data_IF_215156489834
#
_entry.id   IF_215156489834
#
_cell.length_a   1.000
_cell.length_b   1.000
_cell.length_c   1.000
_cell.angle_alpha   90.00
_cell.angle_beta   90.00
_cell.angle_gamma   90.00
#
_symmetry.space_group_name_H-M   'P 1'
#
loop_
_entity.id
_entity.type
_entity.pdbx_description
1 polymer ?
#
# COMPACT_ATOMS: atom_id res chain seq x y z
N UNK A 1 19.15 1.54 0.55
CA UNK A 1 18.18 1.54 0.19
C UNK A 1 17.52 1.09 1.68
N UNK A 2 16.93 1.82 2.58
CA UNK A 2 16.39 1.10 3.79
C UNK A 2 15.09 0.94 3.70
N UNK A 3 14.34 -0.31 4.42
CA UNK A 3 13.12 -0.61 4.56
C UNK A 3 12.32 -0.80 5.59
N UNK A 4 11.18 -0.27 5.45
CA UNK A 4 10.48 -0.53 7.25
C UNK A 4 9.80 -1.42 6.86
N UNK A 5 9.30 -2.12 7.91
CA UNK A 5 8.30 -3.12 8.54
C UNK A 5 8.04 -3.06 9.69
N UNK A 6 7.25 -3.81 9.94
CA UNK A 6 6.32 -3.71 10.78
C UNK A 6 5.66 -5.33 11.29
N UNK A 7 6.06 -5.45 13.01
CA UNK A 7 5.78 -6.52 13.38
C UNK A 7 4.91 -6.75 14.78
N UNK A 8 3.89 -7.93 14.64
CA UNK A 8 2.97 -7.96 16.68
C UNK A 8 4.17 -8.12 17.28
N UNK A 9 4.11 -6.86 18.41
CA UNK A 9 4.79 -7.38 19.58
C UNK A 9 4.48 -7.97 20.67
N UNK A 10 3.49 -7.93 20.91
CA UNK A 10 2.80 -8.50 22.17
C UNK A 10 1.06 -7.52 21.64
N UNK A 11 0.28 -8.71 22.41
CA UNK A 11 -1.06 -8.49 23.01
C UNK A 11 -1.13 -7.67 23.85
N UNK A 12 -2.29 -6.29 23.82
CA UNK A 12 -2.42 -5.40 24.98
C UNK A 12 -3.84 -5.43 25.34
N UNK A 13 -4.23 -5.05 26.41
CA UNK A 13 -5.77 -4.83 26.83
C UNK A 13 -5.75 -3.22 26.21
N UNK A 14 -6.82 -2.74 25.05
CA UNK A 14 -7.22 -1.82 24.86
C UNK A 14 -8.32 -0.85 25.37
N UNK A 15 -7.81 0.17 25.98
CA UNK A 15 -9.05 0.98 26.40
C UNK A 15 -9.31 2.20 25.77
N UNK A 16 -10.37 2.16 25.07
CA UNK A 16 -10.84 3.53 24.29
C UNK A 16 -10.82 4.68 25.09
N UNK A 17 -10.13 5.95 24.40
CA UNK A 17 -9.52 6.90 25.27
C UNK A 17 -11.36 7.96 25.43
N UNK A 18 -12.31 7.22 24.46
CA UNK A 18 -13.46 8.26 24.02
C UNK A 18 -14.59 7.89 25.08
N UNK A 19 -14.35 6.41 25.74
CA UNK A 19 -15.26 6.08 26.77
C UNK A 19 -14.99 6.63 28.14
N UNK A 20 -16.04 7.39 28.85
CA UNK A 20 -16.45 7.53 29.86
C UNK A 20 -17.17 6.73 30.90
N UNK A 21 -15.84 7.32 31.89
CA UNK A 21 -15.03 6.41 33.44
C UNK A 21 -17.14 5.32 33.42
N UNK A 22 -17.54 4.30 33.69
CA UNK A 22 -18.39 3.33 33.76
C UNK A 22 -17.43 2.22 34.58
N UNK A 23 -17.63 2.06 35.45
CA UNK A 23 -17.14 0.83 36.05
C UNK A 23 -17.30 -1.06 35.24
N UNK A 24 -18.02 -0.80 34.30
CA UNK A 24 -17.69 -2.26 33.71
C UNK A 24 -16.52 -2.01 32.37
N UNK A 25 -15.84 -2.19 32.76
CA UNK A 25 -14.58 -2.42 31.47
C UNK A 25 -14.48 -2.99 30.68
N UNK A 26 -15.16 -3.21 29.28
CA UNK A 26 -14.96 -3.89 27.98
C UNK A 26 -13.76 -3.52 27.47
N UNK A 27 -12.36 -4.12 28.10
CA UNK A 27 -11.33 -3.92 27.32
C UNK A 27 -11.65 -4.83 26.21
N UNK A 28 -11.29 -4.39 24.55
CA UNK A 28 -11.34 -5.00 23.89
C UNK A 28 -9.54 -5.51 23.44
N UNK A 29 -9.29 -6.89 23.23
CA UNK A 29 -8.15 -6.90 22.76
C UNK A 29 -7.17 -6.09 21.85
N UNK A 30 -5.88 -5.33 21.96
CA UNK A 30 -5.36 -4.79 21.29
C UNK A 30 -4.45 -5.46 20.66
N UNK A 31 -3.24 -4.92 20.35
CA UNK A 31 -2.09 -5.45 19.85
C UNK A 31 -0.92 -4.11 19.71
N UNK A 32 0.19 -4.02 20.15
CA UNK A 32 1.06 -3.72 20.19
C UNK A 32 2.08 -3.76 19.07
N UNK A 33 2.56 -2.69 17.88
CA UNK A 33 3.50 -3.77 16.27
C UNK A 33 4.08 -2.60 16.71
N UNK A 34 5.53 -3.33 16.82
CA UNK A 34 6.99 -2.57 16.57
C UNK A 34 7.29 -2.47 14.90
N UNK A 35 7.94 -0.99 14.52
CA UNK A 35 8.06 -0.47 13.62
C UNK A 35 10.06 -0.48 13.23
N UNK A 36 10.64 -1.48 12.60
CA UNK A 36 11.40 -1.73 12.10
C UNK A 36 11.96 -1.45 10.67
N UNK A 37 13.26 -0.68 11.24
CA UNK A 37 14.65 -0.31 9.81
C UNK A 37 14.90 -1.33 9.76
N UNK A 38 15.23 -2.01 8.44
CA UNK A 38 15.94 -2.97 7.63
C UNK A 38 17.22 -2.57 6.76
N UNK A 39 18.65 -2.46 7.36
CA UNK A 39 19.69 -2.24 6.25
C UNK A 39 20.91 -3.66 6.56
N UNK A 40 20.94 -4.20 5.45
CA UNK A 40 21.86 -4.82 5.24
C UNK A 40 21.71 -5.98 6.14
N UNK A 41 20.45 -6.28 6.22
CA UNK A 41 19.64 -7.46 6.80
C UNK A 41 19.88 -7.18 8.27
N UNK A 42 20.15 -6.38 9.11
CA UNK A 42 20.24 -5.97 10.29
C UNK A 42 18.59 -4.92 10.56
N UNK A 43 17.53 -5.52 11.64
CA UNK A 43 16.39 -5.39 11.95
C UNK A 43 16.77 -4.25 13.39
N UNK A 44 16.19 -2.92 12.84
CA UNK A 44 16.59 -2.18 14.53
C UNK A 44 15.15 -1.24 14.23
N UNK A 45 14.17 -1.52 15.59
CA UNK A 45 13.23 -1.02 15.93
C UNK A 45 13.50 0.56 16.18
N UNK A 46 12.62 1.29 15.66
CA UNK A 46 12.87 2.83 15.44
C UNK A 46 11.52 3.11 16.09
N UNK A 47 10.64 2.48 16.41
CA UNK A 47 9.03 3.11 17.13
C UNK A 47 8.02 2.00 17.38
N UNK A 48 7.03 2.46 17.65
CA UNK A 48 5.86 1.43 17.63
C UNK A 48 4.34 2.21 17.99
N UNK A 49 3.28 1.21 17.75
CA UNK A 49 1.92 2.39 17.61
C UNK A 49 0.99 0.86 18.16
N UNK A 50 -0.07 1.69 19.10
CA UNK A 50 -1.05 0.78 19.91
C UNK A 50 -1.85 0.52 18.40
N UNK A 51 -2.46 -0.93 17.94
CA UNK A 51 -3.77 -1.43 16.96
C UNK A 51 -4.73 -1.78 18.17
N UNK A 52 -6.00 -0.93 17.54
CA UNK A 52 -7.59 -1.01 18.64
C UNK A 52 -7.98 -2.42 18.45
N UNK A 53 -7.13 -3.43 17.16
CA UNK A 53 -8.15 -4.28 16.76
C UNK A 53 -6.69 -5.84 16.94
N UNK A 54 -7.10 -6.77 16.99
CA UNK A 54 -6.40 -8.33 18.15
C UNK A 54 -6.14 -9.11 16.48
N UNK A 55 -6.26 -8.23 14.96
CA UNK A 55 -5.40 -9.12 14.43
C UNK A 55 -4.50 -7.98 13.09
N UNK A 56 -3.37 -8.70 13.73
CA UNK A 56 -2.30 -7.46 12.32
C UNK A 56 -2.53 -8.28 11.10
N UNK A 57 -3.36 -7.64 10.15
CA UNK A 57 -3.20 -7.91 9.07
C UNK A 57 -2.13 -6.86 8.51
N UNK A 58 -2.01 -6.75 6.49
CA UNK A 58 -1.35 -6.55 5.66
C UNK A 58 -0.82 -4.39 6.24
N UNK A 59 -1.30 -3.89 7.05
CA UNK A 59 -1.53 -2.81 7.87
C UNK A 59 -0.98 -1.98 7.87
N UNK A 60 0.16 -2.10 7.30
CA UNK A 60 1.75 -1.33 7.71
C UNK A 60 2.11 -1.39 5.75
N UNK A 61 2.37 -0.01 5.40
CA UNK A 61 3.05 -0.01 4.08
C UNK A 61 3.67 1.42 3.80
N UNK A 62 5.34 0.68 3.83
CA UNK A 62 6.34 2.00 3.76
C UNK A 62 6.61 2.16 2.32
N UNK A 63 6.13 3.72 2.08
CA UNK A 63 6.95 4.02 0.74
C UNK A 63 7.61 5.14 0.86
N UNK A 64 7.89 5.56 -0.44
CA UNK A 64 8.87 7.38 -0.47
C UNK A 64 8.17 8.37 -1.29
N UNK A 65 8.10 9.52 -0.86
CA UNK A 65 7.54 10.60 -1.32
C UNK A 65 8.80 11.98 -0.89
N UNK A 66 9.17 12.82 -2.25
CA UNK A 66 10.01 13.59 -1.94
C UNK A 66 11.24 13.38 -1.24
N UNK A 67 11.66 12.06 -1.35
CA UNK A 67 12.97 11.70 -0.66
C UNK A 67 12.54 11.99 0.82
N UNK A 68 11.52 11.64 0.97
CA UNK A 68 11.07 11.28 2.62
C UNK A 68 10.12 9.70 2.74
N UNK A 69 10.84 9.14 3.57
CA UNK A 69 10.25 7.91 3.97
C UNK A 69 8.44 8.25 4.87
N UNK A 70 7.93 7.39 4.53
CA UNK A 70 6.52 7.60 5.27
C UNK A 70 5.84 5.91 5.37
N UNK A 71 4.75 5.95 5.88
CA UNK A 71 4.16 4.53 6.13
C UNK A 71 2.77 5.30 6.29
N UNK A 72 1.80 4.07 5.60
CA UNK A 72 0.30 3.95 5.94
C UNK A 72 -0.01 3.27 6.99
N UNK A 73 -0.65 3.08 7.92
CA UNK A 73 -1.02 2.05 8.80
C UNK A 73 -2.21 2.22 9.60
N UNK A 74 -2.79 1.40 10.59
CA UNK A 74 -4.37 1.87 11.05
C UNK A 74 -4.39 1.41 12.78
N UNK A 75 -3.75 2.35 13.28
CA UNK A 75 -3.86 2.42 14.46
C UNK A 75 -5.55 2.00 14.83
N UNK A 76 -6.60 2.51 14.48
CA UNK A 76 -8.08 2.32 14.81
C UNK A 76 -8.07 1.98 13.23
N UNK A 77 -8.84 0.59 13.75
CA UNK A 77 -9.56 -0.49 12.95
C UNK A 77 -10.48 0.18 11.78
N UNK A 78 -10.77 0.94 11.58
CA UNK A 78 -11.65 2.23 10.51
C UNK A 78 -11.13 3.22 10.23
N UNK A 79 -9.88 2.82 10.61
CA UNK A 79 -8.92 4.40 9.47
C UNK A 79 -7.97 4.01 9.26
N UNK A 80 -7.17 5.11 8.30
CA UNK A 80 -6.01 4.76 7.32
C UNK A 80 -5.11 5.86 7.80
N UNK A 81 -3.72 6.02 9.02
CA UNK A 81 -2.49 7.01 9.19
C UNK A 81 -1.66 7.27 8.51
N UNK A 82 -0.80 8.00 8.11
CA UNK A 82 -0.32 8.15 7.67
C UNK A 82 0.91 8.58 8.98
N UNK A 83 2.22 7.57 8.71
CA UNK A 83 3.52 8.20 9.49
C UNK A 83 4.17 8.47 9.10
N UNK A 84 5.22 9.49 9.65
CA UNK A 84 6.73 9.85 9.06
C UNK A 84 7.87 9.11 10.00
N UNK A 85 8.80 8.54 8.66
CA UNK A 85 9.63 7.80 9.18
C UNK A 85 11.45 8.12 8.92
N UNK A 86 11.98 8.34 9.98
CA UNK A 86 12.01 6.90 11.10
C UNK A 86 11.50 7.82 11.99
N UNK A 87 10.70 8.90 12.31
CA UNK A 87 10.53 9.05 13.67
C UNK A 87 8.78 8.73 14.17
N UNK A 88 8.61 7.88 13.56
CA UNK A 88 6.79 7.31 13.71
C UNK A 88 6.20 8.42 14.53
N UNK A 89 6.36 9.88 13.85
CA UNK A 89 5.00 10.51 14.16
C UNK A 89 4.26 10.25 13.29
N UNK A 90 3.03 10.29 13.61
CA UNK A 90 1.40 10.33 13.23
C UNK A 90 1.27 11.68 12.82
N UNK A 91 0.89 11.67 11.63
CA UNK A 91 0.81 13.05 10.76
C UNK A 91 -0.74 13.45 10.61
N UNK A 92 -1.56 12.32 10.71
CA UNK A 92 -2.86 12.15 10.87
C UNK A 92 -4.02 11.63 9.90
N UNK A 93 -4.81 10.96 10.19
CA UNK A 93 -5.72 10.48 9.21
C UNK A 93 -6.36 10.55 7.98
N UNK A 94 -6.88 9.77 6.77
CA UNK A 94 -7.55 9.81 5.86
C UNK A 94 -8.59 10.70 5.82
N UNK A 95 -8.78 11.85 5.23
CA UNK A 95 -10.11 12.39 4.86
C UNK A 95 -11.09 11.31 3.90
N UNK A 96 -11.82 11.17 4.46
CA UNK A 96 -13.08 10.27 3.74
C UNK A 96 -14.52 10.82 3.91
N UNK A 97 -15.63 11.13 2.89
CA UNK A 97 -16.84 11.31 2.78
C UNK A 97 -17.77 10.16 2.73
N UNK A 98 -17.94 9.41 3.60
CA UNK A 98 -18.06 7.81 2.97
C UNK A 98 -18.98 6.81 4.56
N UNK A 99 -18.77 5.59 4.15
CA UNK A 99 -19.18 4.37 4.99
C UNK A 99 -17.74 4.47 6.08
N UNK A 100 -17.71 4.11 7.36
CA UNK A 100 -16.59 3.26 7.53
C UNK A 100 -15.92 2.24 7.05
N UNK A 101 -14.53 1.94 7.22
CA UNK A 101 -13.86 1.10 6.29
C UNK A 101 -12.60 0.59 6.87
N UNK A 102 -12.78 -0.27 7.43
CA UNK A 102 -11.73 -1.12 8.21
C UNK A 102 -10.72 -1.76 7.32
N UNK A 103 -9.49 -1.54 7.22
CA UNK A 103 -8.38 -1.67 6.51
C UNK A 103 -7.60 -2.90 6.17
N UNK A 104 -7.43 -3.69 5.80
CA UNK A 104 -6.99 -5.10 6.18
C UNK A 104 -5.39 -4.98 5.27
N UNK A 105 -5.30 -4.52 3.97
CA UNK A 105 -4.24 -4.21 3.17
C UNK A 105 -4.13 -3.59 2.73
N UNK A 106 -2.54 -2.18 2.74
CA UNK A 106 -2.23 -1.72 1.81
C UNK A 106 -1.29 -2.05 0.68
N UNK A 107 -1.34 -1.24 0.10
CA UNK A 107 -0.71 -1.90 -1.53
C UNK A 107 -0.21 0.12 -2.33
N UNK A 108 1.34 0.69 -2.13
CA UNK A 108 1.66 1.82 -3.18
C UNK A 108 2.86 0.88 -4.44
N UNK A 109 2.15 1.20 -5.34
CA UNK A 109 2.89 0.51 -6.62
C UNK A 109 4.22 1.22 -6.54
N UNK A 110 5.02 0.85 -6.75
CA UNK A 110 6.62 1.14 -6.83
C UNK A 110 7.13 1.04 -8.94
N UNK A 111 7.57 1.89 -8.76
CA UNK A 111 8.37 1.66 -10.48
C UNK A 111 9.82 2.27 -10.11
N UNK A 112 10.52 2.20 -11.64
CA UNK A 112 11.81 2.49 -11.92
C UNK A 112 11.67 2.96 -13.21
N UNK A 113 12.42 4.19 -13.47
CA UNK A 113 12.74 4.70 -14.83
C UNK A 113 13.81 4.00 -15.67
N UNK A 114 13.67 3.59 -17.10
CA UNK A 114 15.07 2.83 -17.51
C UNK A 114 14.93 4.04 -19.00
N UNK A 115 15.99 4.50 -18.98
CA UNK A 115 16.52 5.38 -20.35
C UNK A 115 17.81 4.34 -20.98
N UNK A 116 16.96 4.45 -22.41
CA UNK A 116 17.46 3.85 -23.53
C UNK A 116 18.01 4.46 -24.95
N UNK A 117 19.73 4.31 -25.25
CA UNK A 117 20.12 5.13 -26.47
C UNK A 117 19.66 3.90 -27.41
N UNK A 118 19.26 4.79 -28.16
CA UNK A 118 18.75 4.01 -29.88
C UNK A 118 20.12 4.30 -30.53
N UNK A 119 20.65 2.80 -30.87
CA UNK A 119 21.89 2.60 -31.38
C UNK A 119 21.84 3.63 -32.71
N UNK A 120 20.88 3.62 -33.56
CA UNK A 120 20.62 3.73 -34.57
C UNK A 120 21.07 5.66 -34.84
N UNK A 121 19.51 6.10 -34.20
CA UNK A 121 19.21 7.32 -34.14
C UNK A 121 19.92 8.58 -32.82
N UNK A 122 21.17 7.80 -32.09
CA UNK A 122 21.29 8.81 -30.84
C UNK A 122 20.01 8.88 -29.45
N UNK A 123 18.56 8.78 -29.87
CA UNK A 123 17.56 9.22 -29.59
C UNK A 123 17.49 8.64 -28.07
N UNK A 124 17.50 9.05 -26.79
CA UNK A 124 17.31 8.54 -25.77
C UNK A 124 15.59 8.33 -25.91
N UNK A 125 15.04 6.71 -25.14
CA UNK A 125 14.18 6.52 -25.24
C UNK A 125 13.80 6.44 -23.40
N UNK A 126 12.65 6.87 -23.12
CA UNK A 126 12.53 6.14 -21.73
C UNK A 126 11.07 5.27 -21.37
N UNK A 127 11.14 4.56 -20.86
CA UNK A 127 10.21 3.80 -20.01
C UNK A 127 10.21 3.26 -18.51
N UNK A 128 9.20 2.94 -18.50
CA UNK A 128 9.10 2.40 -16.89
C UNK A 128 8.34 0.98 -16.95
N UNK A 129 9.31 0.79 -15.20
CA UNK A 129 9.41 -0.73 -14.70
C UNK A 129 8.63 -0.55 -14.04
N UNK A 130 7.37 -1.41 -13.83
CA UNK A 130 6.23 -1.31 -12.87
C UNK A 130 6.44 -2.28 -12.36
N UNK A 131 6.75 -2.65 -10.54
CA UNK A 131 6.89 -3.73 -9.61
C UNK A 131 8.48 -3.66 -10.07
N UNK A 132 9.80 -3.37 -10.23
CA UNK A 132 11.09 -3.87 -10.60
C UNK A 132 11.53 -5.05 -9.83
N UNK A 133 12.09 -5.72 -10.48
CA UNK A 133 11.87 -6.98 -9.47
C UNK A 133 13.84 -6.96 -9.23
N UNK A 134 14.90 -7.53 -8.78
CA UNK A 134 16.11 -7.32 -8.17
C UNK A 134 16.70 -7.49 -9.75
N UNK A 135 16.31 -8.36 -10.17
CA UNK A 135 16.74 -8.72 -12.06
C UNK A 135 16.56 -7.28 -13.23
N UNK A 136 15.50 -6.96 -12.55
CA UNK A 136 15.73 -5.28 -13.52
C UNK A 136 16.84 -4.14 -13.30
N UNK A 137 17.23 -4.18 -12.48
CA UNK A 137 18.42 -3.13 -11.79
C UNK A 137 19.78 -3.52 -12.19
N UNK A 138 20.23 -4.85 -13.05
CA UNK A 138 21.04 -5.71 -13.56
C UNK A 138 20.77 -5.24 -15.05
N UNK A 139 21.80 -4.93 -15.61
CA UNK A 139 22.29 -4.91 -17.25
C UNK A 139 22.91 -6.23 -17.55
N UNK A 140 22.14 -6.83 -18.26
CA UNK A 140 22.98 -8.11 -18.08
C UNK A 140 23.96 -8.56 -19.52
N UNK A 141 23.89 -7.31 -20.08
CA UNK A 141 25.06 -7.53 -21.39
C UNK A 141 25.77 -6.29 -21.47
N UNK A 142 27.34 -6.06 -21.18
CA UNK A 142 28.35 -5.52 -21.14
C UNK A 142 28.30 -4.01 -22.51
N UNK A 143 27.74 -4.93 -23.41
CA UNK A 143 27.42 -4.00 -24.89
C UNK A 143 26.28 -3.12 -24.94
N UNK A 144 25.54 -3.08 -23.70
CA UNK A 144 24.58 -1.79 -23.46
C UNK A 144 24.54 -1.06 -22.16
N UNK A 145 25.84 -1.35 -21.53
CA UNK A 145 26.00 -0.81 -20.45
C UNK A 145 25.79 0.76 -20.35
N UNK A 146 26.63 0.95 -21.33
CA UNK A 146 26.45 2.86 -21.90
C UNK A 146 25.41 2.79 -22.65
N UNK A 147 24.58 2.26 -22.48
CA UNK A 147 22.94 2.62 -23.57
C UNK A 147 21.76 2.58 -22.58
N UNK A 148 21.66 1.96 -22.05
CA UNK A 148 20.95 1.70 -20.84
C UNK A 148 21.40 2.10 -19.36
N UNK A 149 20.49 2.84 -18.75
CA UNK A 149 20.34 3.57 -17.46
C UNK A 149 19.37 3.51 -16.90
N UNK A 150 19.15 2.82 -15.62
CA UNK A 150 18.09 2.79 -14.93
C UNK A 150 18.29 3.40 -13.50
N UNK A 151 16.69 4.38 -13.07
CA UNK A 151 16.91 4.95 -12.05
C UNK A 151 16.80 4.48 -11.06
N UNK A 152 16.92 5.00 -9.89
CA UNK A 152 16.26 4.95 -8.79
C UNK A 152 14.57 4.34 -8.20
N UNK A 153 14.84 3.20 -7.42
CA UNK A 153 13.45 2.83 -7.26
C UNK A 153 12.52 4.27 -6.96
N UNK A 154 11.20 3.88 -7.10
CA UNK A 154 10.54 5.40 -6.99
C UNK A 154 8.98 4.61 -6.67
N UNK A 155 8.32 5.39 -5.94
CA UNK A 155 6.74 5.04 -5.62
C UNK A 155 5.63 6.25 -6.53
N UNK A 156 4.71 5.51 -6.61
CA UNK A 156 3.50 6.13 -7.87
C UNK A 156 2.81 7.29 -6.42
N UNK A 157 2.45 8.20 -6.93
CA UNK A 157 1.79 9.47 -5.88
C UNK A 157 0.34 8.89 -5.55
N UNK A 158 -0.11 7.39 -5.38
CA UNK A 158 -1.13 6.73 -4.71
C UNK A 158 -0.46 5.80 -4.55
N UNK A 159 -1.98 5.17 -3.66
CA UNK A 159 -1.62 3.50 -3.61
C UNK A 159 -3.77 2.93 -3.56
N UNK A 160 -3.50 1.67 -2.54
CA UNK A 160 -5.07 1.12 -2.55
C UNK A 160 -5.21 0.68 -1.55
N UNK A 161 -6.38 0.41 -0.92
CA UNK A 161 -6.36 -0.29 0.06
C UNK A 161 -7.47 -1.38 0.33
N UNK A 162 -7.21 -2.30 0.87
CA UNK A 162 -8.50 -2.84 0.50
C UNK A 162 -8.81 -3.68 2.71
N UNK A 163 -10.19 -3.70 2.48
CA UNK A 163 -10.87 -3.58 3.91
C UNK A 163 -12.34 -3.94 3.62
N UNK A 164 -12.71 -4.21 4.88
CA UNK A 164 -14.24 -4.14 5.20
C UNK A 164 -15.11 -3.12 4.99
N UNK A 165 -16.00 -2.75 4.39
CA UNK A 165 -16.99 -1.73 4.74
C UNK A 165 -17.88 -2.04 6.02
N UNK A 166 -18.51 -1.05 6.76
CA UNK A 166 -19.00 -1.66 8.00
C UNK A 166 -20.24 -2.07 7.62
N UNK A 167 -20.80 -3.36 8.36
CA UNK A 167 -21.90 -3.79 7.85
C UNK A 167 -22.10 -4.90 6.75
N UNK A 168 -20.44 -4.93 6.32
CA UNK A 168 -20.48 -6.21 5.10
C UNK A 168 -19.14 -6.67 5.51
N UNK A 169 -18.81 -7.24 6.58
CA UNK A 169 -17.66 -7.84 7.16
C UNK A 169 -17.15 -9.09 6.13
N UNK A 170 -18.27 -9.45 5.41
CA UNK A 170 -17.78 -10.83 4.33
C UNK A 170 -16.76 -10.45 3.34
N UNK A 171 -16.41 -9.07 2.74
CA UNK A 171 -15.89 -9.02 1.49
C UNK A 171 -14.70 -7.89 1.87
N UNK A 172 -14.09 -8.46 1.56
CA UNK A 172 -12.75 -7.17 1.47
C UNK A 172 -12.70 -6.21 0.12
N UNK A 173 -12.94 -4.97 -0.20
CA UNK A 173 -13.32 -3.85 -1.30
C UNK A 173 -12.15 -2.91 -1.02
N UNK A 174 -12.02 -3.34 -2.76
CA UNK A 174 -10.23 -2.46 -3.18
C UNK A 174 -11.15 -0.88 -3.61
N UNK A 175 -10.40 0.61 -2.34
CA UNK A 175 -10.48 1.68 -2.70
C UNK A 175 -8.68 2.01 -3.14
N UNK A 176 -9.36 3.05 -3.70
CA UNK A 176 -7.88 4.10 -3.96
C UNK A 176 -7.57 4.92 -2.87
N UNK A 177 -6.26 5.27 -2.81
CA UNK A 177 -5.83 5.91 -2.31
C UNK A 177 -4.77 7.13 -2.82
N UNK A 178 -5.36 8.04 -2.92
CA UNK A 178 -4.28 9.63 -3.13
C UNK A 178 -3.46 10.07 -2.25
N UNK A 179 -2.19 10.12 -2.87
CA UNK A 179 -0.95 9.87 -2.00
C UNK A 179 -0.29 11.27 -1.68
N UNK A 180 -0.74 12.13 -3.52
CA UNK A 180 0.33 13.05 -3.82
C UNK A 180 0.54 14.14 -3.04
N UNK A 181 -0.28 14.10 -1.82
CA UNK A 181 -0.05 15.23 -0.90
C UNK A 181 0.28 14.86 0.51
N UNK A 182 0.97 14.14 0.67
CA UNK A 182 1.68 13.19 2.16
C UNK A 182 2.58 14.13 2.58
N UNK A 183 3.56 15.03 1.83
CA UNK A 183 4.58 15.96 2.78
C UNK A 183 3.52 17.13 2.88
N UNK A 184 2.05 17.06 3.18
CA UNK A 184 1.27 18.25 3.93
C UNK A 184 0.63 17.68 5.31
N UNK A 185 0.76 15.96 5.35
CA UNK A 185 0.05 15.45 5.96
C UNK A 185 -1.23 14.82 5.23
N UNK A 186 -1.82 15.22 4.18
CA UNK A 186 -3.02 14.75 3.68
C UNK A 186 -2.95 13.46 2.89
N UNK A 187 -3.79 12.42 3.10
CA UNK A 187 -4.50 11.95 2.83
C UNK A 187 -5.93 11.41 2.36
N UNK A 188 -6.34 10.58 1.09
CA UNK A 188 -7.69 11.07 1.07
C UNK A 188 -8.04 9.32 0.47
N UNK A 189 -9.21 9.16 0.79
CA UNK A 189 -9.73 7.90 0.17
C UNK A 189 -10.83 8.24 -0.78
N UNK A 190 -11.40 7.27 -1.37
CA UNK A 190 -12.16 7.10 -3.01
C UNK A 190 -12.60 5.48 -3.67
N UNK A 191 -13.92 5.76 -3.02
CA UNK A 191 -14.68 4.45 -4.16
C UNK A 191 -14.80 4.56 -5.46
N UNK A 192 -13.86 5.24 -6.30
CA UNK A 192 -13.84 5.34 -7.78
C UNK A 192 -13.82 4.06 -8.27
N UNK A 193 -14.02 3.01 -8.29
CA UNK A 193 -13.91 2.01 -8.75
C UNK A 193 -15.39 1.10 -8.21
N UNK A 194 -15.60 1.70 -7.41
CA UNK A 194 -17.07 1.43 -6.83
C UNK A 194 -16.87 -0.32 -6.60
N UNK A 195 -18.13 -1.29 -6.43
CA UNK A 195 -18.09 -1.99 -5.59
C UNK A 195 -16.97 -3.59 -6.25
N UNK A 196 -15.46 -3.45 -6.15
CA UNK A 196 -14.75 -4.55 -6.69
C UNK A 196 -13.82 -4.93 -5.00
N UNK A 197 -14.17 -6.67 -5.14
CA UNK A 197 -14.16 -7.44 -4.28
C UNK A 197 -12.65 -7.77 -4.38
N UNK A 198 -11.72 -7.85 -3.15
CA UNK A 198 -10.33 -8.52 -3.09
C UNK A 198 -10.58 -10.12 -3.47
N UNK A 199 -10.15 -10.44 -4.44
CA UNK A 199 -10.27 -12.19 -4.53
C UNK A 199 -9.57 -13.15 -3.18
N UNK A 200 -10.69 -14.08 -2.56
CA UNK A 200 -10.01 -14.60 -1.20
C UNK A 200 -8.78 -15.27 -1.72
N UNK A 201 -7.97 -14.87 -0.77
CA UNK A 201 -6.70 -15.61 -0.94
C UNK A 201 -5.46 -15.00 -1.99
N UNK A 202 -5.82 -13.83 -2.18
CA UNK A 202 -5.09 -12.99 -3.33
C UNK A 202 -4.36 -11.80 -2.24
N UNK A 203 -3.04 -11.08 -2.58
CA UNK A 203 -3.08 -10.15 -1.74
C UNK A 203 -3.44 -9.10 -2.65
N UNK A 204 -3.25 -7.92 -2.66
CA UNK A 204 -3.57 -6.46 -2.41
C UNK A 204 -3.16 -6.47 -3.92
N UNK A 205 -1.19 -6.44 -3.75
CA UNK A 205 -0.16 -6.17 -4.66
C UNK A 205 -0.48 -7.11 -5.59
N UNK A 206 -1.27 -8.16 -5.86
CA UNK A 206 -1.23 -9.00 -7.13
C UNK A 206 -2.68 -8.98 -7.98
N UNK A 207 -3.72 -7.98 -7.07
CA UNK A 207 -5.00 -7.25 -7.71
C UNK A 207 -4.61 -6.59 -8.57
N UNK A 208 -3.64 -5.99 -8.24
CA UNK A 208 -3.67 -4.51 -8.84
C UNK A 208 -2.13 -4.61 -10.39
N UNK A 209 -2.99 -4.57 -11.47
CA UNK A 209 -1.86 -4.67 -12.39
C UNK A 209 -1.83 -3.43 -13.26
N UNK A 210 -0.07 -2.95 -12.58
CA UNK A 210 -0.10 -1.36 -12.99
C UNK A 210 0.19 -1.41 -15.21
N UNK A 211 -0.31 -0.89 -15.69
CA UNK A 211 -0.19 -0.95 -17.27
C UNK A 211 1.15 -0.69 -17.84
N UNK A 212 1.86 -1.30 -18.61
CA UNK A 212 3.42 -0.89 -19.27
C UNK A 212 3.13 0.63 -20.29
N UNK A 213 3.70 1.54 -20.14
CA UNK A 213 4.13 2.72 -20.51
C UNK A 213 5.17 2.88 -21.31
N UNK A 214 5.03 2.84 -22.99
CA UNK A 214 5.99 3.23 -23.54
C UNK A 214 5.71 5.00 -23.78
N UNK A 215 6.90 5.44 -23.63
CA UNK A 215 7.25 7.30 -24.27
C UNK A 215 6.10 8.23 -23.03
N UNK A 216 6.75 9.01 -22.65
CA UNK A 216 6.41 9.42 -20.93
C UNK A 216 6.17 10.91 -21.20
N UNK A 217 5.70 11.10 -22.00
CA UNK A 217 4.82 12.52 -22.04
C UNK A 217 3.91 12.87 -21.29
N UNK A 218 2.71 11.83 -20.15
CA UNK A 218 2.40 12.46 -19.44
C UNK A 218 2.05 11.49 -18.50
N UNK A 219 1.36 12.27 -17.21
CA UNK A 219 1.20 11.37 -15.48
C UNK A 219 -0.26 10.75 -16.13
N UNK A 220 -0.21 9.28 -17.19
CA UNK A 220 -1.24 8.93 -17.86
C UNK A 220 -1.75 7.70 -16.90
N UNK A 221 -1.57 7.23 -15.62
CA UNK A 221 -1.67 6.01 -15.02
C UNK A 221 -2.90 5.56 -15.62
N UNK A 222 -2.39 4.06 -15.52
CA UNK A 222 -3.61 3.33 -15.55
C UNK A 222 -3.41 1.80 -14.78
N UNK A 223 -4.70 1.17 -15.00
CA UNK A 223 -4.35 0.11 -14.31
C UNK A 223 -5.15 -1.02 -15.06
N UNK A 224 -5.29 -2.35 -14.11
CA UNK A 224 -5.96 -3.51 -14.10
C UNK A 224 -6.35 -3.74 -13.04
N UNK A 225 -7.54 -4.21 -12.34
CA UNK A 225 -7.67 -4.98 -11.05
C UNK A 225 -8.63 -6.22 -11.65
N UNK A 226 -7.50 -7.31 -10.94
CA UNK A 226 -7.69 -8.58 -11.13
C UNK A 226 -9.33 -8.86 -10.09
N UNK A 227 -10.12 -9.76 -10.87
CA UNK A 227 -11.36 -9.81 -10.16
C UNK A 227 -11.87 -11.41 -10.07
N UNK A 228 -12.72 -12.01 -8.97
CA UNK A 228 -13.18 -13.40 -9.42
C UNK A 228 -14.35 -13.26 -9.22
N UNK A 229 -15.14 -14.21 -9.97
CA UNK A 229 -16.56 -14.19 -10.40
C UNK A 229 -16.46 -15.65 -10.09
N UNK A 230 -18.06 -15.72 -8.97
CA UNK A 230 -18.02 -17.27 -8.88
C UNK A 230 -19.65 -17.72 -9.46
N UNK A 231 -19.60 -18.46 -10.47
CA UNK A 231 -20.91 -19.27 -11.07
C UNK A 231 -21.03 -20.56 -10.85
N UNK A 232 -22.33 -20.53 -10.65
CA UNK A 232 -23.15 -22.24 -10.45
C UNK A 232 -22.84 -23.35 -12.19
N UNK A 233 -22.39 -24.21 -11.40
CA UNK A 233 -21.70 -24.63 -12.88
C UNK A 233 -22.93 -25.66 -13.63
N UNK A 234 -23.78 -25.25 -13.42
CA UNK A 234 -25.23 -26.76 -14.15
C UNK A 234 -25.80 -25.76 -14.53
N UNK A 235 -26.07 -24.41 -14.28
CA UNK A 235 -26.90 -23.46 -14.65
C UNK A 235 -26.39 -22.44 -14.82
N UNK A 236 -24.56 -22.23 -15.18
CA UNK A 236 -23.92 -20.79 -15.62
C UNK A 236 -24.34 -19.77 -15.29
N UNK A 237 -25.23 -19.71 -14.27
CA UNK A 237 -25.76 -18.31 -13.57
C UNK A 237 -24.51 -17.61 -12.49
N UNK A 238 -23.90 -16.90 -12.67
CA UNK A 238 -23.53 -15.91 -11.96
C UNK A 238 -24.18 -15.95 -10.43
N UNK A 239 -23.67 -16.70 -9.15
CA UNK A 239 -23.77 -16.23 -7.94
C UNK A 239 -23.30 -15.20 -7.70
N UNK A 240 -23.78 -14.29 -6.73
CA UNK A 240 -23.29 -13.08 -5.74
C UNK A 240 -23.11 -13.70 -4.91
N UNK A 241 -21.56 -13.84 -4.20
CA UNK A 241 -20.60 -14.04 -2.72
C UNK A 241 -20.67 -15.93 -3.18
#
# INVERSE_FOLDING_TARGET
MHMYIAKEIEKIGYRPSSLPNSENQFTWNGLRIGVFRVEDGHEEQVGEYERDYTHFFETFCHFVSDGKDYALNSPNAYETHLMELPSCRDLGEEQFEGIEFCPEAYYVPTFVEVHETNSYSGKIERRRVNQPKPEDFIIPNPLYRDRVKVGPLQYCPFGFVAGCEWGDDATSKIQYLDLSQVSKGIIKRDARFGYIVLPLNQKLEEAIDMIYQHDFDKDDYRIYINIRKRFDIETGQMSDF
#
